data_IF_079536815535
#
_entry.id   IF_079536815535
#
_cell.length_a   1.000
_cell.length_b   1.000
_cell.length_c   1.000
_cell.angle_alpha   90.00
_cell.angle_beta   90.00
_cell.angle_gamma   90.00
#
_symmetry.space_group_name_H-M   'P 1'
#
loop_
_entity.id
_entity.type
_entity.pdbx_description
1 polymer ?
#
# COMPACT_ATOMS: atom_id res chain seq x y z
N UNK A 1 3.62 2.59 20.71
CA UNK A 1 3.90 4.12 20.22
C UNK A 1 3.50 4.90 21.52
N UNK A 2 4.68 4.92 22.95
CA UNK A 2 3.95 6.13 23.66
C UNK A 2 3.90 6.81 23.66
N UNK A 3 3.62 7.70 22.92
CA UNK A 3 3.10 9.78 22.15
C UNK A 3 2.23 9.45 21.71
N UNK A 4 1.32 8.58 20.90
CA UNK A 4 -0.16 8.54 20.86
C UNK A 4 -0.16 8.37 19.37
N UNK A 5 1.26 8.22 18.70
CA UNK A 5 1.23 8.15 17.03
C UNK A 5 0.87 7.09 16.55
N UNK A 6 0.95 7.04 14.79
CA UNK A 6 1.15 5.92 14.32
C UNK A 6 -0.24 5.60 14.26
N UNK A 7 -0.54 4.06 14.33
CA UNK A 7 -2.22 3.35 14.20
C UNK A 7 -2.89 4.03 15.55
N UNK A 8 -2.43 4.66 16.56
CA UNK A 8 -3.60 5.60 17.72
C UNK A 8 -4.24 6.74 16.85
N UNK A 9 -4.11 7.53 15.96
CA UNK A 9 -4.34 8.40 14.89
C UNK A 9 -5.80 8.19 14.31
N UNK A 10 -5.95 6.73 14.49
CA UNK A 10 -6.73 6.09 13.63
C UNK A 10 -8.56 6.36 14.27
N UNK A 11 -8.39 6.55 15.81
CA UNK A 11 -9.64 7.15 16.58
C UNK A 11 -9.71 8.40 15.97
N UNK A 12 -9.04 9.52 15.65
CA UNK A 12 -9.27 11.34 15.24
C UNK A 12 -9.01 11.42 13.86
N UNK A 13 -10.06 11.15 13.01
CA UNK A 13 -9.81 11.32 11.31
C UNK A 13 -9.80 12.70 11.38
N UNK A 14 -9.59 13.94 12.48
CA UNK A 14 -9.48 15.11 12.03
C UNK A 14 -8.00 15.53 12.14
N UNK A 15 -7.59 14.70 13.01
CA UNK A 15 -6.04 14.97 13.57
C UNK A 15 -5.21 14.32 11.95
N UNK A 16 -5.60 12.97 11.76
CA UNK A 16 -4.98 12.72 10.58
C UNK A 16 -4.98 13.63 9.20
N UNK A 17 -6.66 14.32 8.91
CA UNK A 17 -6.39 15.12 7.96
C UNK A 17 -5.43 16.14 7.94
N UNK A 18 -4.95 16.75 9.30
CA UNK A 18 -4.57 17.48 9.74
C UNK A 18 -2.94 18.04 9.18
N UNK A 19 -2.79 16.60 10.33
CA UNK A 19 -0.94 16.33 9.89
C UNK A 19 -0.93 16.25 8.26
N UNK A 20 -1.76 15.31 7.27
CA UNK A 20 -1.12 15.18 6.03
C UNK A 20 -1.49 16.64 5.38
N UNK A 21 -2.43 17.24 5.83
CA UNK A 21 -2.61 18.86 5.07
C UNK A 21 -0.96 19.51 5.80
N UNK A 22 -0.99 19.43 6.71
CA UNK A 22 0.76 20.16 6.40
C UNK A 22 1.70 19.56 6.14
N UNK A 23 1.80 17.97 5.94
CA UNK A 23 2.89 17.34 5.12
C UNK A 23 2.37 18.02 3.23
N UNK A 24 1.47 18.44 2.74
CA UNK A 24 1.13 18.36 1.69
C UNK A 24 1.61 19.82 1.07
N UNK A 25 1.28 21.05 2.53
CA UNK A 25 1.63 22.16 2.27
C UNK A 25 3.15 22.39 2.22
N UNK A 26 3.76 21.60 3.26
CA UNK A 26 5.44 22.02 3.11
C UNK A 26 6.21 20.89 2.24
N UNK A 27 5.71 20.10 1.32
CA UNK A 27 5.88 18.94 0.52
C UNK A 27 6.04 20.38 -1.18
N UNK A 28 6.87 20.27 -1.87
CA UNK A 28 6.83 20.64 -3.17
C UNK A 28 5.52 20.64 -4.22
N UNK A 29 4.73 21.10 -4.74
CA UNK A 29 3.97 20.53 -5.51
C UNK A 29 4.30 19.51 -6.44
N UNK A 30 5.15 19.37 -7.22
CA UNK A 30 5.55 18.15 -8.00
C UNK A 30 5.75 17.07 -6.78
N UNK A 31 5.81 16.57 -5.72
CA UNK A 31 6.21 15.70 -4.89
C UNK A 31 4.95 15.07 -4.59
N UNK A 32 4.73 13.91 -4.81
CA UNK A 32 3.57 13.31 -4.62
C UNK A 32 3.53 13.20 -2.90
N UNK A 33 2.37 12.85 -2.16
CA UNK A 33 1.94 12.58 -0.72
C UNK A 33 1.40 10.82 -0.87
N UNK A 34 1.88 10.52 -0.31
CA UNK A 34 0.80 9.22 -0.20
C UNK A 34 0.83 8.93 1.26
N UNK A 35 -0.52 8.12 1.86
CA UNK A 35 -0.50 8.02 2.92
C UNK A 35 -0.87 6.39 3.29
N UNK A 36 -0.25 6.22 4.48
CA UNK A 36 -0.33 4.39 4.64
C UNK A 36 -1.56 4.01 5.94
N UNK A 37 -2.37 3.61 5.86
CA UNK A 37 -2.73 3.23 7.26
C UNK A 37 -3.59 1.60 7.61
N UNK A 38 -3.87 1.49 8.43
CA UNK A 38 -4.53 0.09 9.01
C UNK A 38 -6.01 0.29 9.17
N UNK A 39 -6.84 -0.79 8.82
CA UNK A 39 -8.50 -0.54 9.15
C UNK A 39 -9.14 0.60 10.38
N UNK A 40 -8.18 0.07 11.48
CA UNK A 40 -8.51 1.15 12.69
C UNK A 40 -7.77 0.52 13.62
N UNK A 41 -7.66 1.22 14.94
CA UNK A 41 -7.01 0.78 15.86
C UNK A 41 -7.85 -0.10 16.75
N UNK A 42 -8.52 -0.39 17.69
CA UNK A 42 -9.63 -1.51 17.98
C UNK A 42 -10.38 -2.02 16.78
N UNK A 43 -10.72 -1.33 15.97
CA UNK A 43 -12.06 -2.02 15.39
C UNK A 43 -11.55 -1.21 13.80
N UNK A 44 -12.27 -1.42 12.79
CA UNK A 44 -12.32 -0.56 11.88
C UNK A 44 -13.95 -0.04 11.77
N UNK A 45 -14.48 0.43 12.42
CA UNK A 45 -15.53 1.55 12.50
C UNK A 45 -15.18 2.75 11.83
N UNK A 46 -14.46 3.54 12.27
CA UNK A 46 -13.39 4.57 11.55
C UNK A 46 -12.97 4.53 10.18
N UNK A 47 -12.84 3.32 9.62
CA UNK A 47 -11.67 3.01 8.33
C UNK A 47 -12.07 4.18 7.24
N UNK A 48 -13.48 4.23 6.38
CA UNK A 48 -13.95 5.02 5.74
C UNK A 48 -13.10 6.42 6.21
N UNK A 49 -14.08 6.99 7.30
CA UNK A 49 -13.51 8.39 7.39
C UNK A 49 -12.24 8.57 7.92
N UNK A 50 -11.22 8.00 8.22
CA UNK A 50 -10.15 7.90 8.30
C UNK A 50 -9.19 8.13 6.57
N UNK A 51 -9.71 7.40 5.90
CA UNK A 51 -9.53 6.94 4.96
C UNK A 51 -9.48 8.07 3.59
N UNK A 52 -11.48 8.98 4.26
CA UNK A 52 -11.72 10.44 3.90
C UNK A 52 -10.73 11.39 4.58
N UNK A 53 -10.45 11.93 5.34
CA UNK A 53 -9.77 12.34 6.16
C UNK A 53 -8.58 12.46 5.74
N UNK A 54 -7.33 11.71 5.36
CA UNK A 54 -6.01 11.35 4.33
C UNK A 54 -6.53 12.16 3.29
N UNK A 55 -7.37 11.68 2.32
CA UNK A 55 -7.15 12.17 1.16
C UNK A 55 -7.70 13.56 0.96
N UNK A 56 -8.49 14.44 1.74
CA UNK A 56 -9.03 15.10 1.91
C UNK A 56 -8.06 16.49 2.35
N UNK A 57 -7.18 15.44 3.31
CA UNK A 57 -5.71 16.61 3.58
C UNK A 57 -4.47 16.49 2.25
N UNK A 58 -4.82 15.88 1.34
CA UNK A 58 -4.06 16.35 0.27
C UNK A 58 -3.41 14.83 0.07
N UNK A 59 -3.53 13.70 0.46
CA UNK A 59 -2.80 12.52 0.40
C UNK A 59 -3.31 12.30 -1.73
N UNK A 60 -2.42 11.62 -2.52
CA UNK A 60 -2.52 11.59 -3.85
C UNK A 60 -2.60 10.33 -3.99
N UNK A 61 -2.17 8.79 -3.06
CA UNK A 61 -2.13 7.33 -2.97
C UNK A 61 -2.69 7.55 -1.38
N UNK A 62 -3.52 6.28 -1.11
CA UNK A 62 -4.01 5.49 -0.16
C UNK A 62 -2.98 3.95 -0.10
N UNK A 63 -2.38 3.54 0.57
CA UNK A 63 -2.18 2.57 1.31
C UNK A 63 -3.12 1.85 2.54
N UNK A 64 -3.26 0.63 1.90
CA UNK A 64 -4.38 0.36 3.38
C UNK A 64 -3.81 -1.40 3.51
N UNK A 65 -3.24 -1.30 4.80
CA UNK A 65 -3.49 -2.70 5.24
C UNK A 65 -5.14 -3.36 5.72
N UNK A 66 -4.92 -4.09 5.19
CA UNK A 66 -6.46 -4.96 5.74
C UNK A 66 -6.37 -5.52 7.41
N UNK A 67 -6.15 -5.20 8.17
CA UNK A 67 -5.96 -5.28 9.19
C UNK A 67 -6.19 -4.06 10.63
N UNK A 68 -6.90 -4.48 11.37
CA UNK A 68 -6.59 -3.09 12.50
C UNK A 68 -5.78 -3.08 13.08
N UNK A 69 -5.39 -2.36 14.35
CA UNK A 69 -4.07 -2.79 15.46
C UNK A 69 -4.29 -3.66 15.82
N UNK A 70 -5.23 -4.00 16.71
CA UNK A 70 -5.86 -4.92 17.36
C UNK A 70 -5.75 -6.40 16.93
N UNK A 71 -6.53 -6.48 15.22
CA UNK A 71 -5.61 -7.74 14.73
C UNK A 71 -4.06 -8.23 14.26
N UNK A 72 -3.29 -7.18 14.81
CA UNK A 72 -1.90 -7.66 15.18
C UNK A 72 -1.70 -7.95 13.33
N UNK A 73 -0.73 -9.33 13.66
CA UNK A 73 -0.78 -9.83 12.31
C UNK A 73 -1.06 -11.21 12.13
N UNK A 74 -2.11 -11.87 12.76
CA UNK A 74 -3.45 -12.42 13.31
C UNK A 74 -3.65 -12.55 11.78
N UNK A 75 -3.57 -13.76 10.92
CA UNK A 75 -4.92 -13.89 10.00
C UNK A 75 -6.34 -14.25 10.55
N UNK A 76 -7.24 -13.58 9.36
CA UNK A 76 -6.79 -13.48 8.17
C UNK A 76 -6.66 -11.61 8.11
N UNK A 77 -6.80 -11.48 6.86
CA UNK A 77 -6.91 -9.50 6.21
C UNK A 77 -8.24 -9.55 4.94
N UNK A 78 -8.75 -8.87 6.41
CA UNK A 78 -9.83 -8.23 5.69
C UNK A 78 -10.03 -7.40 4.30
N UNK A 79 -9.77 -8.33 2.98
CA UNK A 79 -9.69 -7.16 1.98
C UNK A 79 -10.53 -6.59 1.40
N UNK A 80 -11.72 -6.92 1.67
CA UNK A 80 -12.96 -6.79 1.58
C UNK A 80 -13.63 -5.16 2.01
N UNK A 81 -12.90 -5.16 3.54
CA UNK A 81 -12.72 -3.67 3.50
C UNK A 81 -11.97 -2.42 3.54
N UNK A 82 -11.14 -3.22 2.05
CA UNK A 82 -10.37 -2.35 1.53
C UNK A 82 -11.12 -1.87 0.40
N UNK A 83 -12.11 -2.87 -0.10
CA UNK A 83 -12.83 -2.33 -0.97
C UNK A 83 -13.70 -0.85 -0.62
N UNK A 84 -14.63 -1.40 0.57
CA UNK A 84 -15.64 0.09 1.04
C UNK A 84 -14.70 1.08 1.08
N UNK A 85 -13.32 1.03 1.56
CA UNK A 85 -12.19 2.54 1.44
C UNK A 85 -12.17 2.69 -0.16
N UNK A 86 -12.26 2.00 -0.55
CA UNK A 86 -11.55 2.34 -2.42
C UNK A 86 -12.53 3.28 -2.89
N UNK A 87 -13.93 2.70 -2.69
CA UNK A 87 -15.37 2.96 -3.15
C UNK A 87 -15.53 4.79 -2.49
N UNK A 88 -15.34 4.89 -1.33
CA UNK A 88 -15.19 6.15 -0.64
C UNK A 88 -14.35 7.30 -0.60
N UNK A 89 -13.29 7.26 -1.33
CA UNK A 89 -12.77 8.13 -1.88
C UNK A 89 -11.80 7.91 -3.22
N UNK A 90 -11.31 9.18 -3.89
CA UNK A 90 -11.21 9.59 -5.26
C UNK A 90 -9.22 9.64 -5.54
N UNK A 91 -8.82 8.70 -4.65
CA UNK A 91 -7.50 8.18 -5.21
C UNK A 91 -7.10 7.46 -5.45
N UNK A 92 -6.30 6.76 -5.98
CA UNK A 92 -5.64 5.36 -5.94
C UNK A 92 -5.51 4.74 -4.96
N UNK A 93 -5.91 3.69 -4.01
CA UNK A 93 -5.99 2.53 -3.12
C UNK A 93 -4.99 1.32 -3.18
N UNK A 94 -3.89 1.40 -2.78
CA UNK A 94 -3.05 -0.08 -2.69
C UNK A 94 -3.73 -0.76 -1.43
N UNK A 95 -3.82 -2.22 -1.94
CA UNK A 95 -4.16 -3.22 -1.28
C UNK A 95 -2.44 -3.66 -0.41
N UNK A 96 -3.03 -3.99 0.70
CA UNK A 96 -1.77 -4.56 2.04
C UNK A 96 -2.11 -5.52 2.85
N UNK A 97 -1.27 -6.28 2.93
CA UNK A 97 -1.86 -7.99 3.64
C UNK A 97 -1.83 -8.90 3.20
N UNK A 98 -1.57 -10.00 4.56
CA UNK A 98 -1.52 -11.35 3.59
C UNK A 98 -1.49 -11.71 2.42
N UNK A 99 -0.38 -11.11 1.92
CA UNK A 99 -0.06 -11.87 0.60
C UNK A 99 0.92 -12.56 0.39
N UNK A 100 1.31 -13.84 0.00
CA UNK A 100 2.03 -14.99 0.32
C UNK A 100 2.50 -15.59 -1.02
N UNK A 101 1.86 -15.87 -1.48
CA UNK A 101 1.36 -16.38 -2.98
C UNK A 101 1.01 -15.68 -4.46
N UNK A 102 1.19 -15.51 -5.58
CA UNK A 102 0.44 -15.38 -6.55
C UNK A 102 -1.22 -15.30 -6.59
N UNK A 103 -1.12 -16.32 -5.54
CA UNK A 103 -3.09 -16.39 -5.72
C UNK A 103 -3.77 -15.91 -4.92
N UNK A 104 -2.89 -15.70 -3.62
CA UNK A 104 -3.11 -14.55 -2.62
C UNK A 104 -3.55 -13.13 -3.02
N UNK A 105 -2.32 -12.92 -4.23
CA UNK A 105 -2.70 -11.56 -4.92
C UNK A 105 -3.56 -11.34 -5.67
N UNK A 106 -3.79 -12.71 -6.56
CA UNK A 106 -5.10 -12.46 -7.55
C UNK A 106 -6.94 -12.40 -6.32
N UNK A 107 -6.70 -13.52 -5.12
CA UNK A 107 -7.88 -13.02 -4.55
C UNK A 107 -7.94 -11.62 -3.59
N UNK A 108 -7.14 -11.27 -3.60
CA UNK A 108 -6.34 -9.72 -3.04
C UNK A 108 -7.12 -8.43 -3.79
N UNK A 109 -6.75 -8.80 -5.08
CA UNK A 109 -7.12 -8.10 -6.26
C UNK A 109 -9.11 -8.03 -6.47
N UNK A 110 -9.24 -9.19 -6.20
CA UNK A 110 -10.72 -9.85 -6.77
C UNK A 110 -11.35 -9.36 -5.38
N UNK A 111 -10.85 -9.43 -4.15
CA UNK A 111 -11.54 -9.00 -2.92
C UNK A 111 -11.83 -6.87 -2.73
N UNK A 112 -10.64 -6.57 -3.06
CA UNK A 112 -10.32 -5.00 -2.65
C UNK A 112 -10.86 -4.22 -3.51
N UNK A 113 -11.07 -4.86 -5.41
CA UNK A 113 -11.03 -4.01 -6.43
C UNK A 113 -10.09 -3.03 -6.59
N UNK A 114 -8.87 -3.36 -6.04
CA UNK A 114 -7.52 -2.73 -6.10
C UNK A 114 -7.14 -3.22 -7.73
N UNK A 115 -6.67 -2.31 -8.04
CA UNK A 115 -5.60 -2.55 -9.23
C UNK A 115 -3.92 -2.19 -8.55
N UNK A 116 -3.31 -1.93 -7.86
CA UNK A 116 -2.25 -2.27 -7.00
C UNK A 116 -1.83 -2.98 -6.11
N UNK A 117 -1.13 -3.89 -5.62
CA UNK A 117 -0.74 -4.47 -4.34
C UNK A 117 0.38 -3.94 -3.30
N UNK A 118 0.38 -4.20 -2.09
CA UNK A 118 1.81 -3.77 -1.51
C UNK A 118 2.43 -5.01 -0.79
N UNK A 119 3.26 -5.34 -0.79
CA UNK A 119 4.14 -6.56 -0.85
C UNK A 119 4.35 -6.21 0.71
N UNK A 120 4.42 -7.39 2.17
CA UNK A 120 5.25 -7.37 3.02
C UNK A 120 6.05 -8.48 3.37
N UNK A 121 5.76 -9.27 3.89
CA UNK A 121 6.83 -10.54 4.81
C UNK A 121 6.45 -11.51 3.49
N UNK A 122 5.48 -11.50 2.84
CA UNK A 122 6.13 -12.51 1.65
C UNK A 122 7.00 -12.02 0.63
N UNK A 123 7.49 -11.11 0.39
CA UNK A 123 8.79 -11.16 -0.66
C UNK A 123 9.96 -11.40 0.22
N UNK A 124 10.01 -11.55 1.60
CA UNK A 124 11.30 -11.66 2.39
C UNK A 124 11.24 -12.95 2.74
N UNK A 125 10.44 -13.96 2.14
CA UNK A 125 9.85 -15.24 2.13
C UNK A 125 10.38 -15.60 0.94
N UNK A 126 9.92 -15.00 0.17
CA UNK A 126 10.23 -15.37 -1.63
C UNK A 126 10.88 -13.45 -2.44
N UNK A 127 11.73 -13.76 -2.16
CA UNK A 127 12.26 -12.35 -3.24
C UNK A 127 11.67 -12.06 -4.85
N UNK A 128 11.65 -13.58 -5.16
CA UNK A 128 10.63 -13.24 -6.42
C UNK A 128 9.33 -13.44 -7.04
N UNK A 129 8.54 -13.11 -5.72
CA UNK A 129 7.18 -12.99 -5.44
C UNK A 129 6.53 -12.01 -6.00
N UNK A 130 7.18 -10.70 -6.16
CA UNK A 130 6.79 -9.95 -7.17
C UNK A 130 6.86 -10.03 -8.71
N UNK A 131 7.76 -10.54 -8.90
CA UNK A 131 8.22 -10.65 -10.39
C UNK A 131 7.40 -11.72 -10.51
N UNK A 132 6.87 -12.72 -10.01
CA UNK A 132 5.56 -13.91 -10.53
C UNK A 132 4.54 -13.30 -10.19
N UNK A 133 4.17 -12.69 -9.45
CA UNK A 133 3.06 -12.05 -9.72
C UNK A 133 2.36 -11.05 -10.89
N UNK A 134 3.57 -10.07 -11.29
CA UNK A 134 3.64 -9.19 -11.99
C UNK A 134 3.26 -9.72 -13.38
N UNK A 135 3.75 -11.10 -13.64
CA UNK A 135 4.32 -11.57 -15.00
C UNK A 135 2.60 -12.76 -15.11
N UNK A 136 2.00 -12.83 -13.83
CA UNK A 136 0.63 -13.76 -14.35
C UNK A 136 -0.37 -13.00 -13.80
N UNK A 137 -0.44 -12.09 -13.16
CA UNK A 137 -1.69 -11.01 -13.38
C UNK A 137 -1.07 -9.69 -14.12
N UNK A 138 -0.63 -9.21 -14.51
CA UNK A 138 -0.09 -8.22 -15.72
C UNK A 138 0.42 -8.53 -16.81
N UNK A 139 0.86 -9.46 -17.41
CA UNK A 139 1.05 -10.43 -18.41
C UNK A 139 2.85 -9.63 -18.12
N UNK A 140 3.60 -10.44 -19.33
CA UNK A 140 5.15 -9.54 -19.70
C UNK A 140 4.87 -8.12 -19.94
N UNK A 141 5.73 -7.02 -19.51
CA UNK A 141 6.10 -6.08 -19.78
C UNK A 141 6.90 -6.06 -21.27
N UNK A 142 6.66 -5.53 -22.60
CA UNK A 142 7.71 -5.27 -23.40
C UNK A 142 8.71 -5.15 -23.12
N UNK A 143 9.25 -4.72 -22.15
CA UNK A 143 10.68 -4.66 -21.71
C UNK A 143 11.03 -6.01 -20.68
N UNK A 144 10.11 -6.74 -20.72
CA UNK A 144 10.80 -8.14 -20.04
C UNK A 144 11.51 -8.83 -21.39
N UNK A 145 10.97 -8.98 -22.74
CA UNK A 145 11.24 -9.02 -23.89
C UNK A 145 12.69 -9.13 -23.79
N UNK A 146 13.18 -8.06 -23.54
CA UNK A 146 14.84 -7.66 -24.27
C UNK A 146 15.72 -7.60 -23.25
N UNK A 147 15.50 -8.45 -22.19
CA UNK A 147 16.62 -8.77 -21.19
C UNK A 147 16.76 -9.99 -20.58
N UNK A 148 17.09 -10.79 -21.27
CA UNK A 148 18.12 -11.61 -20.77
C UNK A 148 19.59 -10.66 -20.81
N UNK A 149 19.98 -9.95 -19.64
CA UNK A 149 20.73 -9.79 -19.40
C UNK A 149 22.34 -10.62 -19.00
N UNK A 150 23.23 -10.71 -19.88
CA UNK A 150 24.26 -11.59 -19.24
C UNK A 150 24.63 -10.65 -17.89
N UNK A 151 25.00 -12.00 -17.15
CA UNK A 151 25.90 -11.68 -15.87
C UNK A 151 26.86 -10.72 -15.63
N UNK A 152 27.40 -9.56 -16.70
CA UNK A 152 29.12 -9.11 -16.52
C UNK A 152 29.20 -7.77 -16.72
N UNK A 153 29.50 -7.13 -15.67
CA UNK A 153 29.56 -5.39 -15.68
C UNK A 153 29.03 -4.66 -14.94
N UNK A 154 29.24 -4.12 -14.00
CA UNK A 154 28.73 -2.76 -13.34
C UNK A 154 28.82 -1.87 -14.82
N UNK A 155 27.69 -1.41 -14.52
CA UNK A 155 27.52 -0.37 -15.08
C UNK A 155 26.46 0.13 -14.35
N UNK A 156 26.35 1.73 -14.33
CA UNK A 156 25.83 2.23 -13.67
C UNK A 156 24.21 2.81 -14.21
N UNK A 157 22.91 2.50 -13.63
CA UNK A 157 21.84 3.50 -13.34
C UNK A 157 20.87 2.41 -13.01
N UNK A 158 19.80 2.31 -11.66
CA UNK A 158 19.39 1.45 -10.88
C UNK A 158 18.15 1.71 -12.28
N UNK A 159 17.72 -0.05 -12.33
CA UNK A 159 15.79 0.85 -13.60
C UNK A 159 15.47 1.47 -12.34
N UNK A 160 14.41 2.70 -13.41
CA UNK A 160 13.30 3.12 -12.49
C UNK A 160 12.42 2.24 -11.96
N UNK A 161 12.01 1.79 -10.89
CA UNK A 161 11.36 1.14 -10.29
C UNK A 161 10.11 2.17 -9.90
N UNK A 162 8.77 1.89 -10.65
CA UNK A 162 8.08 2.38 -10.71
C UNK A 162 7.68 2.43 -9.03
N UNK A 163 7.09 3.64 -7.98
CA UNK A 163 6.90 3.65 -6.41
C UNK A 163 6.30 2.61 -5.80
N UNK A 164 5.50 2.28 -6.92
CA UNK A 164 4.74 0.45 -6.08
C UNK A 164 5.45 -0.45 -5.57
N UNK A 165 6.74 -0.14 -5.85
CA UNK A 165 7.86 -1.19 -5.50
C UNK A 165 8.57 -1.10 -3.60
N UNK A 166 8.34 0.19 -3.37
CA UNK A 166 9.63 1.07 -2.15
C UNK A 166 8.32 0.62 -0.98
N UNK A 167 9.33 0.34 -0.11
CA UNK A 167 9.57 0.97 1.47
C UNK A 167 8.51 0.38 2.38
N UNK A 168 8.59 -0.57 2.26
CA UNK A 168 8.02 -1.04 4.24
C UNK A 168 9.20 -0.29 4.84
N UNK A 169 9.36 0.97 5.35
CA UNK A 169 10.26 1.03 6.72
C UNK A 169 8.90 0.90 7.99
N UNK A 170 9.89 -0.12 8.69
CA UNK A 170 9.43 -0.41 10.09
C UNK A 170 8.88 1.27 11.15
#
# INVERSE_FOLDING_TARGET
NRHGGGAALLQYPEELHTIVSAVRRAAPAHMPVSAKMRLGFNDDSHAVECAQALADGGAEELVVHARTKADAYRPPAYWERVNDIRLAVNIPVVANGEIWTVDDARRCLQASGCDSLMLGRGIVTDPGLALAIRRELWGQSPHDAEGQMPVTGVANAPPVVPWATILTLM
#
